data_IF_325757006609
#
_entry.id   IF_325757006609
#
_cell.length_a   1.000
_cell.length_b   1.000
_cell.length_c   1.000
_cell.angle_alpha   90.00
_cell.angle_beta   90.00
_cell.angle_gamma   90.00
#
_symmetry.space_group_name_H-M   'P 1'
#
loop_
_entity.id
_entity.type
_entity.pdbx_description
1 polymer ?
#
# COMPACT_ATOMS: atom_id res chain seq x y z
N UNK A 1 -12.97 -4.67 -11.02
CA UNK A 1 -12.50 -3.49 -10.30
C UNK A 1 -12.88 -2.70 -10.86
N UNK A 2 -14.16 -1.60 -11.06
CA UNK A 2 -14.41 -0.46 -11.60
C UNK A 2 -14.12 0.91 -11.03
N UNK A 3 -13.39 1.76 -11.78
CA UNK A 3 -13.20 2.70 -11.54
C UNK A 3 -14.20 3.87 -11.53
N UNK A 4 -14.20 4.43 -10.02
CA UNK A 4 -15.36 5.61 -9.15
C UNK A 4 -15.02 6.94 -10.16
N UNK A 5 -15.00 6.86 -11.71
CA UNK A 5 -14.60 7.81 -12.06
C UNK A 5 -15.88 9.22 -12.37
N UNK A 6 -17.00 8.77 -12.03
CA UNK A 6 -18.28 10.17 -11.66
C UNK A 6 -18.10 10.33 -10.57
N UNK A 7 -17.48 9.89 -9.52
CA UNK A 7 -17.27 10.69 -8.12
C UNK A 7 -15.94 11.68 -8.53
N UNK A 8 -15.14 11.50 -9.17
CA UNK A 8 -13.72 12.47 -8.90
C UNK A 8 -14.38 13.61 -9.59
N UNK A 9 -15.45 13.02 -11.28
CA UNK A 9 -16.07 14.60 -12.09
C UNK A 9 -16.70 15.20 -11.44
N UNK A 10 -17.74 14.10 -10.36
CA UNK A 10 -18.35 15.21 -9.33
C UNK A 10 -17.85 16.31 -8.50
N UNK A 11 -16.62 16.21 -8.26
CA UNK A 11 -15.95 16.88 -7.37
C UNK A 11 -15.05 17.98 -7.97
N UNK A 12 -14.77 17.51 -9.40
CA UNK A 12 -14.73 18.42 -10.18
C UNK A 12 -15.24 19.66 -10.09
N UNK A 13 -16.47 19.26 -10.82
CA UNK A 13 -17.46 20.28 -10.97
C UNK A 13 -18.29 20.77 -9.88
N UNK A 14 -17.48 20.49 -8.57
CA UNK A 14 -17.63 21.42 -7.34
C UNK A 14 -16.20 22.44 -7.12
N UNK A 15 -15.58 22.41 -8.20
CA UNK A 15 -14.34 23.00 -8.27
C UNK A 15 -13.31 22.31 -6.55
N UNK A 16 -13.79 21.35 -6.33
CA UNK A 16 -12.71 20.98 -5.48
C UNK A 16 -11.43 20.58 -5.99
N UNK A 17 -10.30 20.77 -5.46
CA UNK A 17 -8.68 20.69 -6.50
C UNK A 17 -9.00 18.94 -6.00
N UNK A 18 -8.30 18.24 -6.76
CA UNK A 18 -7.73 16.95 -6.89
C UNK A 18 -6.40 16.58 -6.78
N UNK A 19 -5.27 15.95 -6.38
CA UNK A 19 -4.45 15.27 -6.64
C UNK A 19 -4.45 13.72 -7.28
N UNK A 20 -3.47 13.22 -8.12
CA UNK A 20 -3.30 11.66 -8.33
C UNK A 20 -1.90 11.19 -8.00
N UNK A 21 -2.33 10.17 -6.89
CA UNK A 21 -1.50 9.30 -6.29
C UNK A 21 -1.37 8.02 -6.52
N UNK A 22 -0.05 7.13 -7.14
CA UNK A 22 -0.52 5.87 -7.53
C UNK A 22 0.15 4.92 -6.53
N UNK A 23 -0.31 3.60 -6.19
CA UNK A 23 -0.43 2.70 -5.16
C UNK A 23 -0.03 1.11 -5.96
N UNK A 24 0.41 0.42 -5.41
CA UNK A 24 1.09 -0.75 -6.18
C UNK A 24 0.44 -1.74 -4.65
N UNK A 25 0.45 -3.19 -5.59
CA UNK A 25 0.57 -4.74 -4.39
C UNK A 25 1.27 -5.56 -5.70
N UNK A 26 1.85 -6.21 -4.95
CA UNK A 26 3.07 -7.53 -4.90
C UNK A 26 2.17 -8.65 -5.61
N UNK A 27 2.84 -9.20 -6.01
CA UNK A 27 2.15 -10.79 -6.66
C UNK A 27 1.82 -11.21 -5.43
N UNK A 28 0.86 -12.35 -4.98
CA UNK A 28 0.22 -13.30 -4.75
C UNK A 28 1.32 -15.17 -4.94
N UNK A 29 1.60 -15.93 -4.41
CA UNK A 29 1.63 -17.10 -4.71
C UNK A 29 1.59 -18.10 -4.15
N UNK A 30 1.11 -19.30 -4.67
CA UNK A 30 0.57 -20.62 -4.42
C UNK A 30 2.01 -20.84 -3.42
N UNK A 31 1.41 -21.06 -1.96
CA UNK A 31 2.16 -21.52 -0.75
C UNK A 31 2.82 -23.02 -0.88
N UNK A 32 2.13 -23.68 -1.51
CA UNK A 32 2.80 -25.03 -1.99
C UNK A 32 3.44 -25.24 -3.00
N UNK A 33 4.10 -24.17 -3.59
CA UNK A 33 5.33 -23.84 -4.62
C UNK A 33 6.48 -23.27 -3.74
N UNK A 34 6.49 -23.09 -2.81
CA UNK A 34 7.45 -22.33 -2.42
C UNK A 34 8.33 -23.35 -1.41
N UNK A 35 9.84 -22.78 -1.30
CA UNK A 35 10.70 -23.97 -0.60
C UNK A 35 11.16 -22.93 0.10
N UNK A 36 10.45 -23.14 1.41
CA UNK A 36 10.72 -22.84 2.90
C UNK A 36 11.69 -23.00 3.25
N UNK A 37 12.67 -24.10 2.92
CA UNK A 37 13.61 -24.36 3.59
C UNK A 37 14.82 -22.98 3.25
N UNK A 38 14.51 -22.39 2.21
CA UNK A 38 15.69 -21.69 1.78
C UNK A 38 15.12 -20.11 2.49
N UNK A 39 13.90 -20.27 2.99
CA UNK A 39 13.73 -19.23 3.96
C UNK A 39 14.02 -18.78 5.07
N UNK A 40 14.03 -17.65 6.18
CA UNK A 40 14.24 -17.29 7.64
C UNK A 40 12.76 -17.35 7.73
N UNK A 41 12.18 -17.93 9.07
CA UNK A 41 10.89 -18.01 9.59
C UNK A 41 10.80 -16.25 10.14
N UNK A 42 10.19 -15.98 10.23
CA UNK A 42 9.62 -14.58 10.98
C UNK A 42 8.38 -15.00 12.17
N UNK A 43 8.82 -15.20 13.40
CA UNK A 43 8.37 -15.62 13.84
C UNK A 43 7.36 -13.97 14.76
N UNK A 44 5.96 -14.32 15.33
CA UNK A 44 5.84 -12.96 15.99
C UNK A 44 6.44 -12.49 17.31
N UNK A 45 6.34 -11.57 17.79
CA UNK A 45 6.85 -11.30 19.49
C UNK A 45 6.27 -12.28 20.54
N UNK A 46 7.44 -12.81 21.26
CA UNK A 46 7.08 -13.67 22.64
C UNK A 46 6.10 -13.43 23.43
N UNK A 47 5.92 -12.10 23.64
CA UNK A 47 5.10 -11.49 24.44
C UNK A 47 4.03 -10.63 23.37
N UNK A 48 2.90 -11.44 23.00
CA UNK A 48 1.99 -10.06 22.11
C UNK A 48 1.13 -9.47 22.94
N UNK A 49 1.37 -8.50 22.31
CA UNK A 49 0.20 -7.26 23.36
C UNK A 49 -0.90 -7.02 22.55
N UNK A 50 -2.14 -6.95 23.52
CA UNK A 50 -3.04 -6.49 22.69
C UNK A 50 -3.56 -4.75 21.89
N UNK A 51 -3.69 -4.67 21.26
CA UNK A 51 -4.24 -3.40 20.32
C UNK A 51 -5.31 -2.79 20.96
N UNK A 52 -6.03 -3.56 21.98
CA UNK A 52 -7.53 -2.71 22.45
C UNK A 52 -7.13 -2.89 24.10
N UNK A 53 -7.66 -2.22 24.69
CA UNK A 53 -8.28 -2.10 26.15
C UNK A 53 -9.34 -3.02 26.51
N UNK A 54 -9.90 -3.69 25.62
CA UNK A 54 -11.29 -4.25 26.28
C UNK A 54 -10.83 -6.02 25.82
N UNK A 55 -9.89 -5.99 25.36
CA UNK A 55 -8.99 -7.28 25.02
C UNK A 55 -9.00 -8.16 26.48
N UNK A 56 -9.56 -9.19 26.85
CA UNK A 56 -9.58 -9.75 28.05
C UNK A 56 -8.79 -10.96 28.10
N UNK A 57 -8.27 -11.52 26.81
CA UNK A 57 -6.89 -12.31 26.75
C UNK A 57 -6.35 -12.23 25.79
N UNK A 58 -4.58 -12.70 25.76
CA UNK A 58 -3.80 -12.07 25.15
C UNK A 58 -3.74 -13.00 24.38
N UNK A 59 -3.61 -12.29 22.45
CA UNK A 59 -3.90 -13.17 21.04
C UNK A 59 -2.95 -14.06 21.05
N UNK A 60 -3.10 -14.62 20.62
CA UNK A 60 -1.91 -15.91 19.77
C UNK A 60 -1.35 -15.99 18.62
N UNK A 61 -0.70 -15.82 18.46
CA UNK A 61 0.30 -16.08 16.60
C UNK A 61 -0.27 -17.46 16.02
N UNK A 62 -0.67 -17.58 15.29
CA UNK A 62 -1.24 -18.76 14.41
C UNK A 62 -0.74 -19.18 13.62
N UNK A 63 0.03 -18.17 12.82
CA UNK A 63 0.87 -18.26 11.57
C UNK A 63 1.94 -17.77 11.71
N UNK A 64 2.84 -18.28 11.12
CA UNK A 64 4.40 -17.03 10.88
C UNK A 64 4.61 -16.32 9.55
N UNK A 65 5.63 -15.71 9.26
CA UNK A 65 5.77 -14.74 7.64
C UNK A 65 7.27 -15.53 7.59
N UNK A 66 7.87 -15.22 6.42
CA UNK A 66 9.33 -16.09 6.42
C UNK A 66 9.86 -14.85 5.22
N UNK A 67 11.05 -14.74 5.81
CA UNK A 67 11.93 -13.82 5.24
C UNK A 67 13.38 -14.39 4.00
N UNK A 68 12.86 -13.30 2.95
CA UNK A 68 13.67 -13.55 1.82
C UNK A 68 14.49 -12.36 1.57
N UNK A 69 15.63 -12.60 0.72
CA UNK A 69 16.14 -11.54 -0.18
C UNK A 69 15.93 -11.62 -1.26
N UNK A 70 16.27 -10.49 -2.30
CA UNK A 70 16.44 -10.00 -3.65
C UNK A 70 17.78 -10.43 -3.93
N UNK A 71 18.47 -10.79 -5.05
CA UNK A 71 19.87 -11.11 -5.54
C UNK A 71 20.04 -9.86 -7.14
N UNK A 72 21.26 -10.11 -6.96
CA UNK A 72 21.83 -9.09 -8.19
C UNK A 72 20.96 -9.62 -9.60
N UNK A 73 20.33 -10.66 -10.21
CA UNK A 73 19.91 -11.28 -10.80
C UNK A 73 18.65 -11.16 -11.03
N UNK A 74 18.04 -10.42 -9.85
CA UNK A 74 16.73 -9.93 -9.61
C UNK A 74 16.95 -8.40 -10.42
N UNK A 75 17.69 -7.82 -9.46
CA UNK A 75 18.07 -6.51 -10.13
C UNK A 75 18.23 -6.84 -11.63
N UNK A 76 19.10 -7.35 -12.07
CA UNK A 76 19.56 -6.93 -13.77
C UNK A 76 18.47 -7.09 -14.75
N UNK A 77 17.57 -8.59 -14.39
CA UNK A 77 16.04 -8.38 -15.33
C UNK A 77 14.98 -7.12 -15.21
N UNK A 78 14.95 -6.72 -13.60
CA UNK A 78 14.80 -5.30 -13.40
C UNK A 78 14.97 -4.30 -14.60
N UNK A 79 16.58 -3.87 -14.11
CA UNK A 79 17.15 -2.97 -15.05
C UNK A 79 17.10 -3.40 -16.90
N UNK A 80 17.04 -4.41 -16.93
CA UNK A 80 16.63 -4.32 -18.59
C UNK A 80 15.28 -4.78 -19.20
N UNK A 81 14.42 -4.46 -18.04
CA UNK A 81 13.07 -3.90 -18.97
C UNK A 81 12.61 -2.52 -17.87
N UNK A 82 13.23 -1.81 -17.56
CA UNK A 82 12.55 -0.69 -17.16
C UNK A 82 12.01 0.33 -18.11
N UNK A 83 11.98 0.34 -19.14
CA UNK A 83 11.48 0.43 -20.85
C UNK A 83 9.97 0.41 -20.79
N UNK A 84 9.71 -0.95 -20.58
CA UNK A 84 8.54 -1.70 -20.22
C UNK A 84 7.55 -1.60 -19.00
N UNK A 85 8.33 -0.43 -17.97
CA UNK A 85 7.71 -0.62 -16.62
C UNK A 85 6.54 0.50 -17.14
N UNK A 86 5.18 0.83 -16.87
CA UNK A 86 4.28 2.26 -16.80
C UNK A 86 4.76 3.17 -15.52
N UNK A 87 5.46 2.71 -14.92
CA UNK A 87 6.11 4.09 -14.59
C UNK A 87 7.10 5.27 -15.24
N UNK A 88 8.33 4.05 -15.47
CA UNK A 88 8.68 4.83 -16.19
C UNK A 88 8.19 5.01 -17.95
N UNK A 89 7.84 4.42 -18.50
CA UNK A 89 7.16 4.66 -19.85
C UNK A 89 6.62 5.95 -19.92
N UNK A 90 5.67 6.41 -18.59
CA UNK A 90 4.69 7.65 -18.44
C UNK A 90 3.03 7.32 -18.67
N UNK A 91 3.25 6.14 -18.69
CA UNK A 91 1.45 5.88 -18.53
C UNK A 91 1.17 5.90 -17.15
N UNK A 92 1.88 5.45 -16.03
CA UNK A 92 1.48 6.09 -14.78
C UNK A 92 1.82 7.52 -14.65
N UNK A 93 1.03 8.50 -14.58
CA UNK A 93 1.10 10.10 -14.30
C UNK A 93 1.08 10.28 -12.73
N UNK A 94 0.26 9.55 -11.89
CA UNK A 94 0.39 9.47 -10.28
C UNK A 94 1.42 9.19 -9.81
N UNK A 95 1.75 10.18 -8.74
CA UNK A 95 3.05 9.81 -7.53
C UNK A 95 2.75 9.52 -6.73
N UNK A 96 4.16 8.55 -5.96
CA UNK A 96 3.96 7.72 -5.37
C UNK A 96 3.63 8.03 -3.83
N UNK A 97 3.06 7.47 -3.30
CA UNK A 97 2.77 7.99 -1.50
C UNK A 97 4.32 7.71 -1.05
N UNK A 98 4.85 8.59 0.17
CA UNK A 98 5.82 8.36 0.88
C UNK A 98 6.19 6.83 1.17
N UNK A 99 5.61 6.33 1.19
CA UNK A 99 6.09 4.80 1.82
C UNK A 99 5.60 3.55 0.75
N UNK A 100 5.39 4.11 -0.30
CA UNK A 100 4.84 2.92 -1.45
C UNK A 100 5.49 3.21 -2.68
N UNK A 101 7.16 3.26 -2.54
CA UNK A 101 7.99 2.58 -3.96
C UNK A 101 7.39 1.20 -4.07
N UNK A 102 7.50 1.18 -5.55
CA UNK A 102 7.30 -0.06 -6.57
C UNK A 102 8.52 -0.57 -6.21
N UNK A 103 8.90 -1.87 -6.82
CA UNK A 103 10.45 -2.50 -6.55
C UNK A 103 11.11 -2.10 -7.42
N UNK A 104 10.71 -2.03 -8.99
CA UNK A 104 11.91 -0.93 -9.63
C UNK A 104 12.14 0.25 -9.51
N UNK A 105 11.29 0.86 -8.47
CA UNK A 105 11.61 2.20 -8.41
C UNK A 105 13.06 2.06 -7.24
N UNK A 106 13.01 0.83 -6.23
CA UNK A 106 13.40 0.69 -5.23
C UNK A 106 14.93 0.11 -5.92
N UNK A 107 14.98 -0.19 -7.15
CA UNK A 107 15.76 -1.07 -7.67
C UNK A 107 16.71 0.16 -8.20
N UNK A 108 16.31 1.04 -9.11
CA UNK A 108 16.86 2.34 -9.46
C UNK A 108 17.30 3.46 -8.20
N UNK A 109 16.76 3.68 -7.17
CA UNK A 109 17.02 4.68 -6.25
C UNK A 109 17.65 4.08 -5.00
N UNK A 110 18.27 2.88 -5.10
CA UNK A 110 18.78 2.03 -3.71
C UNK A 110 19.95 1.19 -4.75
N UNK A 111 20.42 1.93 -6.24
CA UNK A 111 21.27 0.98 -6.82
C UNK A 111 22.63 0.06 -6.20
N UNK A 112 22.97 1.05 -4.84
CA UNK A 112 24.05 0.77 -4.68
C UNK A 112 23.59 -0.48 -3.34
N UNK A 113 22.44 -0.65 -3.05
CA UNK A 113 22.27 -2.24 -2.33
C UNK A 113 22.24 -3.19 -2.97
N UNK A 114 23.02 -4.43 -2.59
CA UNK A 114 23.19 -5.51 -3.26
C UNK A 114 21.48 -6.26 -3.27
N UNK A 115 20.88 -6.23 -1.99
CA UNK A 115 19.65 -6.95 -1.58
C UNK A 115 18.49 -6.03 -1.28
N UNK A 116 17.36 -6.66 -1.25
CA UNK A 116 16.03 -6.52 -0.33
C UNK A 116 15.74 -7.47 0.27
N UNK A 117 15.50 -6.96 1.79
CA UNK A 117 14.86 -7.77 2.00
C UNK A 117 12.75 -7.93 1.78
N UNK A 118 12.65 -9.09 1.71
CA UNK A 118 11.32 -9.69 1.22
C UNK A 118 10.57 -10.33 2.73
N UNK A 119 9.17 -10.32 2.64
CA UNK A 119 8.21 -10.70 3.97
C UNK A 119 7.19 -11.59 2.60
N UNK A 120 7.32 -12.98 3.01
CA UNK A 120 6.10 -13.92 2.37
C UNK A 120 5.04 -13.84 3.59
N UNK A 121 3.64 -13.46 3.46
CA UNK A 121 3.12 -13.70 4.44
C UNK A 121 1.96 -14.24 3.65
N UNK A 122 1.11 -14.70 5.00
CA UNK A 122 0.20 -15.70 4.58
C UNK A 122 -1.23 -14.63 4.15
N UNK A 123 -1.82 -14.67 3.17
CA UNK A 123 -2.60 -14.50 2.72
C UNK A 123 -4.19 -15.67 2.50
N UNK A 124 -4.18 -15.62 3.73
CA UNK A 124 -5.28 -16.74 3.40
C UNK A 124 -4.66 -18.37 3.76
N UNK A 125 -5.39 -19.62 2.80
CA UNK A 125 -4.55 -20.65 3.63
C UNK A 125 -3.67 -21.10 2.68
N UNK A 126 -3.93 -21.05 0.78
CA UNK A 126 -3.14 -21.70 -0.10
C UNK A 126 -2.49 -20.39 -0.47
N UNK A 127 -2.51 -19.00 -0.23
CA UNK A 127 -1.85 -17.75 -1.12
C UNK A 127 -0.96 -16.94 0.06
N UNK A 128 0.54 -16.66 -0.36
CA UNK A 128 1.55 -16.32 -0.16
C UNK A 128 1.25 -14.77 -0.75
N UNK A 129 1.95 -13.75 0.17
CA UNK A 129 1.73 -12.58 0.20
C UNK A 129 3.26 -11.97 -0.34
N UNK A 130 3.79 -11.42 -1.44
CA UNK A 130 5.42 -10.87 -1.35
C UNK A 130 5.62 -9.87 -1.72
N UNK A 131 5.40 -9.49 0.33
CA UNK A 131 5.38 -8.28 0.66
C UNK A 131 6.98 -7.45 0.66
N UNK A 132 6.67 -6.32 -0.26
CA UNK A 132 8.41 -5.75 -0.73
C UNK A 132 8.80 -5.61 -2.37
N UNK A 133 7.66 -6.60 -2.79
CA UNK A 133 7.72 -6.73 -4.39
C UNK A 133 6.72 -6.37 -5.39
N UNK A 134 6.20 -5.21 -4.63
CA UNK A 134 5.06 -4.45 -5.50
C UNK A 134 5.54 -3.98 -6.84
N UNK A 135 4.85 -3.84 -7.87
CA UNK A 135 5.18 -3.47 -9.38
C UNK A 135 4.17 -3.57 -10.52
N UNK A 136 4.74 -2.60 -11.15
CA UNK A 136 3.64 -2.28 -12.48
C UNK A 136 4.29 -3.24 -13.97
N UNK A 137 5.52 -4.02 -13.80
CA UNK A 137 6.02 -4.33 -14.85
C UNK A 137 5.31 -6.03 -15.54
N UNK A 138 5.35 -5.76 -16.37
CA UNK A 138 4.16 -6.82 -17.20
C UNK A 138 4.91 -8.23 -16.73
N UNK A 139 3.70 -9.08 -16.67
CA UNK A 139 3.35 -10.25 -15.96
C UNK A 139 4.82 -11.26 -16.38
N UNK A 140 5.49 -11.50 -17.63
CA UNK A 140 6.81 -12.03 -18.19
C UNK A 140 7.69 -11.73 -17.29
N UNK A 141 8.11 -10.35 -17.17
CA UNK A 141 9.08 -9.66 -16.56
C UNK A 141 8.66 -10.29 -14.83
N UNK A 142 7.27 -10.42 -14.20
CA UNK A 142 7.78 -10.39 -12.77
C UNK A 142 7.68 -11.74 -12.36
N UNK A 143 7.25 -12.97 -13.87
CA UNK A 143 7.81 -14.24 -13.57
C UNK A 143 9.12 -14.50 -13.45
N UNK A 144 10.07 -13.50 -14.07
CA UNK A 144 11.58 -13.67 -14.79
C UNK A 144 11.55 -13.29 -13.16
N UNK A 145 11.76 -12.50 -12.39
CA UNK A 145 12.58 -11.34 -11.38
C UNK A 145 12.23 -12.39 -10.14
N UNK A 146 10.75 -13.11 -10.24
CA UNK A 146 10.46 -13.77 -9.28
C UNK A 146 11.01 -14.91 -8.66
N UNK A 147 10.90 -15.68 -10.21
CA UNK A 147 12.20 -16.92 -9.97
C UNK A 147 13.59 -16.68 -9.71
N UNK A 148 14.20 -15.74 -9.38
CA UNK A 148 15.27 -15.12 -9.11
C UNK A 148 15.64 -15.51 -7.45
N UNK A 149 14.45 -15.82 -6.53
CA UNK A 149 14.96 -15.14 -5.29
C UNK A 149 14.61 -16.76 -4.73
N UNK A 150 15.64 -16.90 -4.32
CA UNK A 150 15.80 -18.19 -2.72
C UNK A 150 14.45 -18.37 -2.48
N UNK A 151 13.75 -19.42 -2.54
CA UNK A 151 12.59 -19.87 -1.98
C UNK A 151 11.54 -19.88 -3.05
N UNK A 152 11.53 -19.24 -3.80
CA UNK A 152 11.09 -18.57 -5.14
C UNK A 152 11.14 -19.10 -6.60
N UNK A 153 12.04 -20.19 -6.47
CA UNK A 153 12.19 -20.45 -8.09
C UNK A 153 11.48 -20.74 -8.76
N UNK A 154 10.54 -21.68 -8.26
CA UNK A 154 9.66 -22.14 -8.49
C UNK A 154 7.97 -22.60 -7.91
N UNK A 155 8.02 -20.53 -7.99
CA UNK A 155 6.71 -20.22 -7.11
C UNK A 155 5.85 -19.96 -8.17
N UNK A 156 4.41 -20.76 -8.27
CA UNK A 156 3.16 -20.63 -8.81
C UNK A 156 2.45 -19.36 -9.16
N UNK A 157 2.38 -18.10 -9.28
CA UNK A 157 1.84 -16.97 -9.42
C UNK A 157 0.32 -17.27 -9.60
N UNK A 158 -0.56 -17.08 -8.48
CA UNK A 158 -1.91 -17.20 -8.46
C UNK A 158 -2.55 -15.66 -8.95
N UNK A 159 -1.54 -14.52 -8.66
CA UNK A 159 -2.01 -13.09 -9.21
C UNK A 159 -1.17 -12.29 -9.21
N UNK A 160 -0.77 -11.31 -10.30
CA UNK A 160 0.68 -10.75 -10.56
C UNK A 160 0.13 -9.04 -9.89
N UNK A 161 1.37 -8.96 -9.53
CA UNK A 161 1.14 -7.68 -8.94
C UNK A 161 0.42 -6.56 -10.01
N UNK A 162 0.37 -5.57 -9.80
CA UNK A 162 -0.70 -4.39 -10.23
C UNK A 162 -0.46 -2.98 -9.72
N UNK A 163 -0.36 -1.74 -10.35
CA UNK A 163 0.06 -0.61 -9.99
C UNK A 163 -1.68 0.06 -10.01
N UNK A 164 -2.56 0.64 -9.25
CA UNK A 164 -3.31 1.19 -9.05
C UNK A 164 -3.30 2.95 -8.96
N UNK A 165 -4.20 4.09 -10.03
CA UNK A 165 -3.83 5.60 -9.74
C UNK A 165 -4.84 5.65 -8.74
N UNK A 166 -5.18 6.37 -7.99
CA UNK A 166 -6.53 7.01 -7.38
C UNK A 166 -6.44 8.73 -7.27
N UNK A 167 -7.45 9.27 -7.33
CA UNK A 167 -7.90 10.69 -6.95
C UNK A 167 -8.08 10.76 -5.55
N UNK A 168 -6.90 11.83 -4.93
CA UNK A 168 -7.59 12.00 -3.12
C UNK A 168 -7.77 13.84 -3.54
N UNK A 169 -8.50 14.22 -2.22
CA UNK A 169 -9.10 16.06 -2.41
C UNK A 169 -7.31 16.24 -2.09
N UNK A 170 -7.17 17.32 -2.56
CA UNK A 170 -5.81 18.43 -2.23
C UNK A 170 -5.83 19.20 -0.98
N UNK A 171 -4.98 18.47 0.46
CA UNK A 171 -5.34 18.96 1.24
C UNK A 171 -5.52 20.45 2.21
N UNK A 172 -4.74 20.97 1.22
CA UNK A 172 -5.20 22.13 1.26
C UNK A 172 -6.28 23.04 0.94
N UNK A 173 -7.60 22.06 0.47
CA UNK A 173 -8.84 22.16 0.28
C UNK A 173 -9.97 22.48 1.95
N UNK A 174 -8.79 21.42 2.78
CA UNK A 174 -9.52 21.45 4.31
C UNK A 174 -8.87 22.24 5.54
N UNK A 175 -10.01 23.07 6.34
CA UNK A 175 -9.43 23.51 7.54
C UNK A 175 -8.77 21.88 8.33
N UNK A 176 -7.91 22.36 9.43
CA UNK A 176 -7.19 21.45 10.52
C UNK A 176 -8.44 20.76 11.42
N UNK A 177 -9.79 21.27 11.37
CA UNK A 177 -11.21 20.47 11.34
C UNK A 177 -11.16 19.41 10.55
N UNK A 178 -10.77 19.06 9.85
CA UNK A 178 -11.13 18.15 7.92
C UNK A 178 -12.40 18.84 7.35
N UNK A 179 -12.94 20.07 7.86
CA UNK A 179 -14.04 20.54 6.98
C UNK A 179 -13.21 20.89 5.85
N UNK A 180 -14.25 20.78 4.90
CA UNK A 180 -14.06 21.64 3.57
C UNK A 180 -13.66 23.38 3.99
N UNK A 181 -12.89 23.64 3.11
CA UNK A 181 -12.96 25.64 3.25
C UNK A 181 -13.89 26.33 2.66
N UNK A 182 -14.50 25.74 1.03
CA UNK A 182 -15.45 26.29 0.57
C UNK A 182 -17.02 25.46 1.02
N UNK A 183 -17.45 24.46 1.32
CA UNK A 183 -18.08 23.45 1.53
C UNK A 183 -18.26 23.75 3.14
N UNK A 184 -18.96 24.50 3.98
CA UNK A 184 -19.18 24.14 5.31
C UNK A 184 -20.14 23.42 5.68
N UNK A 185 -19.44 22.04 7.08
CA UNK A 185 -20.82 20.94 6.92
C UNK A 185 -20.24 19.80 5.78
N UNK A 186 -19.58 19.90 5.44
CA UNK A 186 -18.46 18.52 4.33
C UNK A 186 -17.47 18.79 4.75
N UNK A 187 -17.02 16.94 5.06
CA UNK A 187 -15.73 16.57 5.63
C UNK A 187 -15.12 15.90 5.39
N UNK A 188 -13.87 15.43 4.88
CA UNK A 188 -13.38 14.49 4.68
C UNK A 188 -12.43 14.04 5.60
N UNK A 189 -12.04 12.71 4.88
CA UNK A 189 -11.26 11.72 6.13
C UNK A 189 -10.51 10.26 5.07
N UNK A 190 -9.47 10.30 5.73
CA UNK A 190 -8.84 8.72 5.16
C UNK A 190 -8.03 8.98 3.79
N UNK A 191 -7.90 8.18 3.18
CA UNK A 191 -7.30 7.79 1.84
C UNK A 191 -7.95 9.10 0.51
N UNK A 192 -9.29 9.29 0.92
CA UNK A 192 -9.64 10.88 0.48
C UNK A 192 -8.78 12.13 0.61
N UNK A 193 -8.35 11.99 1.78
CA UNK A 193 -7.20 13.28 2.05
C UNK A 193 -6.33 13.27 1.94
N UNK A 194 -5.78 12.05 0.96
CA UNK A 194 -4.28 11.35 0.62
C UNK A 194 -3.58 11.01 1.39
N UNK A 195 -4.09 10.92 2.84
CA UNK A 195 -3.59 9.67 3.50
C UNK A 195 -2.91 8.29 3.17
N UNK A 196 -2.12 7.53 3.58
CA UNK A 196 -1.94 6.45 2.89
C UNK A 196 -1.81 5.47 3.90
N UNK A 197 -1.90 5.55 5.18
CA UNK A 197 -2.11 4.89 6.36
C UNK A 197 -3.17 4.73 6.97
N UNK A 198 -3.68 3.30 7.26
CA UNK A 198 -4.85 2.82 8.11
C UNK A 198 -5.30 3.55 9.01
N UNK A 199 -4.08 3.72 10.03
CA UNK A 199 -4.31 4.35 11.45
C UNK A 199 -4.49 5.57 11.77
N UNK A 200 -3.75 6.54 10.23
CA UNK A 200 -4.08 8.00 10.06
C UNK A 200 -5.52 8.10 9.52
N UNK A 201 -5.76 7.19 8.85
CA UNK A 201 -7.54 7.15 8.28
C UNK A 201 -8.26 7.02 9.01
N UNK A 202 -8.37 6.01 9.99
CA UNK A 202 -9.27 5.90 11.14
C UNK A 202 -8.88 7.21 12.42
N UNK A 203 -8.18 7.71 12.29
CA UNK A 203 -7.99 8.88 13.22
C UNK A 203 -8.79 10.20 12.43
N UNK A 204 -8.61 10.17 11.34
CA UNK A 204 -9.17 11.05 10.51
C UNK A 204 -10.40 11.05 10.53
N UNK A 205 -11.14 9.70 9.98
CA UNK A 205 -12.17 9.40 10.74
C UNK A 205 -13.20 9.98 11.70
N UNK A 206 -12.47 9.55 13.12
CA UNK A 206 -12.63 9.97 14.31
C UNK A 206 -13.10 11.27 14.35
N UNK A 207 -12.06 12.03 13.86
CA UNK A 207 -11.82 13.64 14.41
C UNK A 207 -12.77 14.26 13.19
N UNK A 208 -13.29 13.84 11.82
CA UNK A 208 -13.86 14.17 11.22
C UNK A 208 -15.56 14.59 11.62
N UNK A 209 -15.54 12.91 12.11
CA UNK A 209 -17.15 12.35 12.48
C UNK A 209 -17.33 13.53 13.71
N UNK A 210 -16.57 13.64 14.83
CA UNK A 210 -17.01 14.39 16.05
C UNK A 210 -17.18 15.47 15.57
N UNK A 211 -16.39 16.66 14.80
CA UNK A 211 -16.38 17.89 14.22
C UNK A 211 -17.72 18.11 13.39
N UNK A 212 -18.02 16.91 12.99
CA UNK A 212 -19.16 17.27 12.36
C UNK A 212 -20.56 17.47 13.02
N UNK A 213 -20.78 16.67 14.14
CA UNK A 213 -21.34 16.35 15.56
C UNK A 213 -21.48 17.67 16.42
N UNK A 214 -20.13 18.33 16.50
CA UNK A 214 -19.90 19.44 17.14
C UNK A 214 -20.55 20.49 16.27
N UNK A 215 -20.35 20.53 14.72
CA UNK A 215 -20.72 21.83 13.74
C UNK A 215 -22.23 21.70 14.01
N UNK A 216 -22.85 20.35 14.03
CA UNK A 216 -24.88 20.51 14.14
C UNK A 216 -24.70 20.86 15.77
N UNK A 217 -24.07 20.60 16.39
CA UNK A 217 -24.40 21.35 17.92
C UNK A 217 -24.18 22.56 18.28
N UNK A 218 -23.62 23.15 17.24
CA UNK A 218 -23.26 24.67 17.74
C UNK A 218 -21.63 24.90 18.62
N UNK A 219 -21.06 23.91 18.29
CA UNK A 219 -19.96 23.55 19.05
C UNK A 219 -18.85 24.06 18.56
N UNK A 220 -17.43 24.98 19.22
CA UNK A 220 -16.18 24.97 18.21
C UNK A 220 -15.91 24.11 17.83
N UNK A 221 -15.41 23.46 16.83
CA UNK A 221 -14.30 22.52 16.35
C UNK A 221 -12.99 21.94 17.28
N UNK A 222 -13.14 20.47 17.16
CA UNK A 222 -11.82 19.69 17.97
C UNK A 222 -10.59 20.26 16.55
N UNK A 223 -9.39 20.90 17.27
CA UNK A 223 -7.96 20.29 16.49
C UNK A 223 -7.06 19.95 17.10
N UNK A 224 -6.61 19.03 16.71
CA UNK A 224 -5.10 18.23 17.04
C UNK A 224 -3.83 18.95 17.03
N UNK A 225 -3.18 19.68 17.75
CA UNK A 225 -1.66 20.35 17.23
C UNK A 225 -0.92 19.10 17.35
#
# INVERSE_FOLDING_TARGET
MFPANEFSAALYKLNIPLRRFKTGTPSRVNRRSIDFSKTEVQEGDDHTVAFSFATTAPPENKVCCYITYTNQQTKDVILANLDRSPLYSGKIEGKGPRYCPSFEDKVVRFSDKERHQLFIEPCGLEKMYLQGLSSSLPEDVQLAFIHTIPGLEHAQVMRTAYAIEYDCVDPTALKASLEFNEYPGLFGAGQFNGSSGYEEAAAQGLVAGINAARKVQGKAPVVLD
#
